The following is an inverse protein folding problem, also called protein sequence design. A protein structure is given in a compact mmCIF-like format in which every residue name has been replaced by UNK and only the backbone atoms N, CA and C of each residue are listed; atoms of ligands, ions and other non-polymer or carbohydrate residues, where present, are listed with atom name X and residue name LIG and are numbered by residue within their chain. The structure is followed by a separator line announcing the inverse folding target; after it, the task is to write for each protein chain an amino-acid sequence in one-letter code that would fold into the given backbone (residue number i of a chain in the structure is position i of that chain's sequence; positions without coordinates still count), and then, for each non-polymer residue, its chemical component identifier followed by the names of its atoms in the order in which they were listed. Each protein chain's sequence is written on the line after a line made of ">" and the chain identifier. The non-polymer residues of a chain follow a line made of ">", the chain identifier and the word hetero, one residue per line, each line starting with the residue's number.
data_IF_664445822584
#
_entry.id   IF_664445822584
#
_cell.length_a   1.000
_cell.length_b   1.000
_cell.length_c   1.000
_cell.angle_alpha   90.00
_cell.angle_beta   90.00
_cell.angle_gamma   90.00
#
_symmetry.space_group_name_H-M   'P 1'
#
loop_
_entity.id
_entity.type
_entity.pdbx_description
1 polymer ?
#
# COMPACT_ATOMS: atom_id res chain seq x y z
N UNK A 1 15.84 -13.44 -9.12
CA UNK A 1 14.98 -14.58 -9.61
C UNK A 1 15.15 -15.52 -8.57
N UNK A 2 15.90 -16.34 -7.89
CA UNK A 2 16.15 -17.55 -6.55
C UNK A 2 14.69 -16.83 -5.86
N UNK A 3 14.72 -15.94 -5.29
CA UNK A 3 14.18 -15.75 -4.15
C UNK A 3 12.75 -15.76 -4.47
N UNK A 4 11.92 -15.67 -5.36
CA UNK A 4 10.35 -16.00 -5.67
C UNK A 4 10.30 -17.38 -5.93
N UNK A 5 11.31 -18.37 -7.18
CA UNK A 5 11.22 -19.27 -7.23
C UNK A 5 11.36 -20.24 -6.11
N UNK A 6 12.18 -19.80 -5.11
CA UNK A 6 12.22 -20.61 -3.48
C UNK A 6 11.18 -20.37 -2.78
N UNK A 7 10.72 -19.58 -2.70
CA UNK A 7 9.75 -18.40 -1.42
C UNK A 7 7.94 -18.94 -1.92
N UNK A 8 7.30 -18.81 -3.29
CA UNK A 8 6.38 -19.18 -3.60
C UNK A 8 6.65 -19.59 -4.88
N UNK A 9 6.98 -20.46 -4.98
CA UNK A 9 6.75 -21.34 -6.26
C UNK A 9 5.58 -22.00 -6.38
N UNK A 10 4.78 -22.49 -5.33
CA UNK A 10 3.21 -23.18 -5.74
C UNK A 10 2.29 -21.92 -6.00
N UNK A 11 2.20 -20.69 -6.22
CA UNK A 11 1.99 -19.66 -6.48
C UNK A 11 2.26 -19.72 -7.88
N UNK A 12 1.22 -19.75 -8.93
CA UNK A 12 1.61 -19.63 -10.48
C UNK A 12 1.45 -18.49 -11.08
N UNK A 13 1.66 -18.26 -12.08
CA UNK A 13 2.39 -16.87 -12.55
C UNK A 13 1.17 -16.05 -13.12
N UNK A 14 -0.07 -16.73 -13.79
CA UNK A 14 -1.23 -16.72 -14.14
C UNK A 14 -2.13 -16.38 -12.94
N UNK A 15 -1.68 -16.93 -11.63
CA UNK A 15 -2.74 -16.69 -10.70
C UNK A 15 -2.67 -14.76 -10.52
N UNK A 16 -4.00 -14.44 -10.53
CA UNK A 16 -4.41 -12.96 -10.03
C UNK A 16 -4.11 -13.00 -8.57
N UNK A 17 -2.94 -13.36 -7.62
CA UNK A 17 -3.01 -13.29 -6.17
C UNK A 17 -2.42 -12.19 -5.87
N UNK A 18 -1.62 -11.70 -6.54
CA UNK A 18 -1.26 -10.08 -6.72
C UNK A 18 -1.85 -9.31 -5.94
N UNK A 19 -3.05 -9.01 -7.09
CA UNK A 19 -4.09 -7.79 -6.64
C UNK A 19 -4.75 -8.66 -5.96
N UNK A 20 -5.35 -9.78 -5.83
CA UNK A 20 -6.53 -10.50 -5.15
C UNK A 20 -5.76 -10.03 -3.76
N UNK A 21 -4.77 -10.58 -3.24
CA UNK A 21 -4.16 -10.35 -1.95
C UNK A 21 -3.76 -9.10 -1.26
N UNK A 22 -3.59 -7.69 -2.03
CA UNK A 22 -3.02 -6.71 -2.24
C UNK A 22 -4.89 -6.28 -2.05
N UNK A 23 -5.73 -6.40 -2.11
CA UNK A 23 -7.20 -5.67 -2.58
C UNK A 23 -7.68 -6.11 -0.69
N UNK A 24 -7.30 -7.81 -1.01
CA UNK A 24 -7.46 -8.13 0.50
C UNK A 24 -7.13 -7.50 1.99
N UNK A 25 -5.76 -6.66 1.80
CA UNK A 25 -5.52 -6.25 2.75
C UNK A 25 -6.09 -4.62 3.49
N UNK A 26 -6.91 -4.57 2.48
CA UNK A 26 -7.74 -3.28 2.16
C UNK A 26 -8.90 -3.65 2.87
N UNK A 27 -9.68 -4.39 2.46
CA UNK A 27 -11.10 -5.08 3.05
C UNK A 27 -10.72 -5.59 4.44
N UNK A 28 -10.08 -6.25 4.62
CA UNK A 28 -9.44 -7.25 6.12
C UNK A 28 -9.29 -5.94 7.30
N UNK A 29 -8.08 -4.91 6.76
CA UNK A 29 -8.18 -4.15 7.15
C UNK A 29 -9.12 -3.31 8.15
N UNK A 30 -9.78 -2.87 6.97
CA UNK A 30 -10.99 -1.63 6.95
C UNK A 30 -12.32 -2.51 7.93
N UNK A 31 -12.82 -3.92 8.08
CA UNK A 31 -13.61 -4.58 8.67
C UNK A 31 -12.86 -5.07 9.76
N UNK A 32 -12.11 -5.51 10.05
CA UNK A 32 -10.83 -5.72 11.46
C UNK A 32 -11.55 -4.26 12.60
N UNK A 33 -10.30 -3.27 11.93
CA UNK A 33 -10.30 -1.99 12.48
C UNK A 33 -11.25 -1.21 12.47
N UNK A 34 -12.58 -1.64 12.18
CA UNK A 34 -13.90 -0.81 12.07
C UNK A 34 -14.48 -1.58 13.31
N UNK A 35 -14.60 -2.67 13.37
CA UNK A 35 -15.32 -3.05 14.20
C UNK A 35 -14.47 -4.00 15.62
N UNK A 36 -13.12 -4.16 15.70
CA UNK A 36 -12.76 -4.82 16.77
C UNK A 36 -11.57 -3.48 17.05
N UNK A 37 -11.41 -2.56 16.73
CA UNK A 37 -10.51 -0.97 17.23
C UNK A 37 -10.66 -0.20 16.71
N UNK A 38 -12.01 0.24 16.86
CA UNK A 38 -12.74 1.37 16.24
C UNK A 38 -11.88 2.28 16.66
N UNK A 39 -11.36 2.93 17.42
CA UNK A 39 -10.29 4.10 18.12
C UNK A 39 -8.94 4.09 17.05
N UNK A 40 -8.85 3.07 16.70
CA UNK A 40 -7.98 3.56 15.59
C UNK A 40 -8.28 3.54 14.07
N UNK A 41 -9.66 3.17 13.96
CA UNK A 41 -10.14 2.68 12.60
C UNK A 41 -9.95 4.61 11.57
N UNK A 42 -10.19 5.24 12.38
CA UNK A 42 -10.00 7.21 11.66
C UNK A 42 -8.52 7.37 11.22
N UNK A 43 -7.40 6.47 12.69
CA UNK A 43 -5.98 6.94 11.66
C UNK A 43 -5.99 6.53 10.74
N UNK A 44 -6.04 5.11 10.48
CA UNK A 44 -6.07 4.08 9.03
C UNK A 44 -6.21 4.68 8.11
N UNK A 45 -7.36 5.13 7.97
CA UNK A 45 -8.55 5.73 6.99
C UNK A 45 -7.46 7.42 6.65
N UNK A 46 -7.05 8.14 7.59
CA UNK A 46 -6.27 9.21 6.90
C UNK A 46 -4.89 9.00 6.56
N UNK A 47 -4.11 7.86 7.03
CA UNK A 47 -3.10 7.26 7.15
C UNK A 47 -3.12 6.67 5.57
N UNK A 48 -4.05 6.12 5.31
CA UNK A 48 -4.45 5.79 4.08
C UNK A 48 -4.60 6.11 2.77
N UNK A 49 -5.28 7.46 2.81
CA UNK A 49 -5.56 8.83 2.04
C UNK A 49 -4.14 9.50 1.78
N UNK A 50 -3.31 10.25 2.99
CA UNK A 50 -2.21 10.96 2.89
C UNK A 50 -1.09 10.15 2.55
N UNK A 51 -0.73 8.58 2.20
CA UNK A 51 0.10 7.66 1.41
C UNK A 51 -0.53 8.66 -0.02
N UNK A 52 -1.67 7.84 -0.47
CA UNK A 52 -2.39 7.89 -1.24
C UNK A 52 -2.10 9.48 -2.27
N UNK A 53 -2.41 10.65 -1.55
CA UNK A 53 -2.16 11.80 -1.61
C UNK A 53 -0.47 12.45 -2.08
N UNK A 54 -0.01 11.85 -1.29
CA UNK A 54 1.51 12.31 -1.21
C UNK A 54 2.34 11.35 -2.39
N UNK A 55 1.97 9.97 -2.00
CA UNK A 55 2.33 8.93 -3.13
C UNK A 55 1.97 9.49 -4.76
N UNK A 56 0.79 9.76 -4.99
CA UNK A 56 0.51 10.28 -6.43
C UNK A 56 0.91 11.66 -6.99
N UNK A 57 1.50 12.55 -6.12
CA UNK A 57 2.32 13.67 -6.01
C UNK A 57 3.48 13.32 -6.16
N UNK A 58 4.08 12.57 -5.57
CA UNK A 58 5.75 11.62 -5.92
C UNK A 58 5.70 11.43 -7.39
N UNK A 59 4.69 10.86 -7.69
CA UNK A 59 4.69 10.10 -9.21
C UNK A 59 4.71 11.84 -10.25
N UNK A 60 4.30 12.80 -9.87
CA UNK A 60 4.33 13.84 -10.74
C UNK A 60 5.88 14.35 -10.21
N UNK A 61 6.58 14.25 -9.48
CA UNK A 61 7.96 15.00 -9.22
C UNK A 61 9.20 13.97 -9.28
N UNK A 62 8.82 13.06 -9.59
CA UNK A 62 9.81 11.52 -9.66
C UNK A 62 9.20 10.52 -10.92
N UNK A 63 8.88 10.56 -11.59
CA UNK A 63 8.55 9.88 -12.22
C UNK A 63 9.30 8.69 -13.09
N UNK A 64 9.63 7.76 -12.26
CA UNK A 64 10.62 6.44 -12.84
C UNK A 64 10.19 5.92 -13.54
N UNK A 65 10.64 4.88 -14.44
CA UNK A 65 10.42 4.01 -15.77
C UNK A 65 11.42 2.62 -15.45
N UNK A 66 10.53 1.49 -14.36
CA UNK A 66 11.09 0.22 -14.29
C UNK A 66 11.81 -0.18 -14.91
N UNK A 67 12.75 -1.52 -14.18
CA UNK A 67 13.95 -1.95 -15.11
C UNK A 67 13.66 -2.81 -16.25
N UNK A 68 12.33 -3.00 -15.93
CA UNK A 68 11.63 -3.63 -17.29
C UNK A 68 12.57 -3.26 -18.52
N UNK A 69 12.86 -1.96 -18.83
CA UNK A 69 13.50 -1.16 -19.89
C UNK A 69 14.58 -2.18 -20.03
N UNK A 70 15.56 -2.86 -19.14
CA UNK A 70 16.97 -3.53 -19.83
C UNK A 70 16.76 -4.99 -19.36
N UNK A 71 15.73 -5.57 -18.05
CA UNK A 71 15.99 -6.91 -18.27
C UNK A 71 13.84 -7.03 -18.11
N UNK A 72 14.08 -8.31 -18.62
CA UNK A 72 12.62 -9.00 -18.50
C UNK A 72 12.19 -9.14 -17.77
N UNK A 73 11.45 -9.18 -16.91
CA UNK A 73 10.25 -9.95 -15.19
C UNK A 73 10.23 -11.19 -15.55
N UNK A 74 10.12 -11.74 -14.09
CA UNK A 74 9.86 -13.44 -14.06
C UNK A 74 9.04 -13.87 -14.60
N UNK A 75 8.01 -12.53 -15.05
CA UNK A 75 6.56 -13.05 -15.13
C UNK A 75 6.05 -12.36 -16.71
N UNK A 76 6.33 -13.28 -18.12
CA UNK A 76 6.19 -12.43 -19.49
C UNK A 76 5.10 -11.53 -19.51
N UNK A 77 3.59 -11.80 -19.05
CA UNK A 77 2.65 -11.27 -19.21
C UNK A 77 2.58 -9.96 -18.67
N UNK A 78 3.39 -9.73 -17.19
CA UNK A 78 3.51 -8.36 -16.64
C UNK A 78 4.65 -7.43 -17.46
N UNK A 79 5.98 -8.41 -17.99
CA UNK A 79 6.38 -7.47 -18.82
C UNK A 79 6.06 -7.18 -19.98
N UNK A 80 5.27 -7.87 -20.64
CA UNK A 80 4.28 -7.28 -22.01
C UNK A 80 3.29 -6.20 -21.47
N UNK A 81 2.70 -6.12 -20.77
CA UNK A 81 1.83 -5.13 -19.85
C UNK A 81 2.59 -3.84 -19.76
N UNK A 82 4.15 -3.97 -19.16
CA UNK A 82 4.63 -2.85 -18.47
C UNK A 82 5.34 -2.01 -20.17
N UNK A 83 5.50 -2.78 -21.01
CA UNK A 83 5.89 -2.44 -22.44
C UNK A 83 4.81 -1.48 -23.07
N UNK A 84 3.79 -2.04 -23.19
CA UNK A 84 2.78 -1.51 -23.50
C UNK A 84 2.10 -0.25 -22.87
N UNK A 85 2.29 -0.10 -21.72
CA UNK A 85 2.19 1.19 -21.03
C UNK A 85 3.44 2.16 -21.23
N UNK A 86 4.76 2.09 -21.63
CA UNK A 86 5.43 3.12 -21.97
C UNK A 86 5.24 2.95 -23.20
N UNK A 87 4.91 2.41 -24.42
CA UNK A 87 4.70 2.51 -25.93
C UNK A 87 3.27 3.76 -25.91
N UNK A 88 2.56 3.74 -25.00
CA UNK A 88 1.26 4.62 -24.86
C UNK A 88 1.59 5.60 -24.59
N UNK A 89 2.89 6.01 -23.37
CA UNK A 89 3.07 6.97 -22.57
C UNK A 89 3.94 7.84 -23.78
N UNK A 90 5.16 7.30 -24.59
CA UNK A 90 5.70 7.82 -26.15
C UNK A 90 5.21 8.52 -27.10
N UNK A 91 3.79 7.54 -27.79
CA UNK A 91 2.93 7.75 -28.42
C UNK A 91 2.31 9.42 -28.21
N UNK A 92 1.75 9.19 -26.69
CA UNK A 92 0.97 10.38 -25.91
C UNK A 92 1.85 11.31 -26.17
N UNK A 93 3.46 11.42 -25.79
CA UNK A 93 3.85 12.74 -25.63
C UNK A 93 4.75 13.00 -27.18
N UNK A 94 4.69 12.19 -28.44
CA UNK A 94 4.81 12.50 -29.48
C UNK A 94 3.89 13.09 -30.28
N UNK A 95 2.41 12.68 -30.09
CA UNK A 95 1.73 13.03 -30.77
C UNK A 95 0.49 14.43 -29.89
N UNK A 96 0.42 14.12 -28.95
CA UNK A 96 -0.26 15.46 -27.99
C UNK A 96 -1.59 14.81 -27.60
N UNK A 97 -2.57 15.60 -27.20
CA UNK A 97 -3.70 15.64 -27.11
C UNK A 97 -4.74 15.17 -28.00
N UNK A 98 -4.52 15.23 -28.69
CA UNK A 98 -5.26 14.67 -30.20
C UNK A 98 -5.26 13.01 -29.88
N UNK A 99 -3.21 12.19 -29.69
CA UNK A 99 -3.66 10.71 -29.63
C UNK A 99 -4.52 10.70 -28.33
N UNK A 100 -4.39 11.17 -26.86
CA UNK A 100 -5.48 11.14 -25.97
C UNK A 100 -6.78 10.69 -26.00
N UNK A 101 -7.01 11.58 -26.62
CA UNK A 101 -8.34 12.12 -27.18
C UNK A 101 -9.24 10.31 -28.16
N UNK A 102 -8.12 10.30 -29.06
CA UNK A 102 -8.86 8.90 -29.56
C UNK A 102 -8.52 7.42 -29.14
N UNK A 103 -7.53 7.30 -27.70
CA UNK A 103 -6.57 6.74 -27.26
C UNK A 103 -6.68 6.52 -26.00
N UNK A 104 -7.04 7.70 -25.01
CA UNK A 104 -7.20 7.43 -24.16
C UNK A 104 -8.09 6.26 -22.96
N UNK A 105 -8.98 5.98 -23.72
CA UNK A 105 -9.33 4.81 -23.02
C UNK A 105 -8.87 3.59 -22.79
N UNK A 106 -7.76 3.23 -23.19
CA UNK A 106 -6.96 1.87 -23.36
C UNK A 106 -6.32 1.75 -22.59
N UNK A 107 -5.78 3.06 -21.74
CA UNK A 107 -4.62 2.68 -20.73
C UNK A 107 -4.86 3.99 -19.93
N UNK A 108 -6.24 4.42 -19.42
CA UNK A 108 -6.91 5.24 -18.49
C UNK A 108 -6.30 4.82 -17.03
N UNK A 109 -6.55 3.85 -16.65
CA UNK A 109 -6.09 3.08 -15.54
C UNK A 109 -4.78 2.50 -15.25
N UNK A 110 -4.31 2.80 -16.21
CA UNK A 110 -2.89 2.25 -15.77
C UNK A 110 -1.61 2.93 -16.23
N UNK A 111 -1.00 3.82 -15.44
CA UNK A 111 -0.20 4.94 -15.37
C UNK A 111 1.27 4.08 -14.98
N UNK A 112 2.22 4.95 -16.09
CA UNK A 112 3.46 4.08 -16.21
C UNK A 112 4.07 4.68 -14.94
N UNK A 113 4.52 4.70 -13.88
CA UNK A 113 5.38 4.81 -12.75
C UNK A 113 5.80 3.45 -11.71
N UNK A 114 7.58 3.89 -11.53
CA UNK A 114 7.84 3.26 -10.35
C UNK A 114 8.38 3.68 -8.89
N UNK A 115 8.46 4.74 -9.26
CA UNK A 115 9.19 5.44 -7.98
C UNK A 115 7.64 6.38 -7.29
N UNK A 116 7.62 6.53 -6.31
CA UNK A 116 7.94 5.28 -5.01
C UNK A 116 7.05 4.04 -4.96
N UNK A 117 7.21 2.85 -4.81
CA UNK A 117 6.53 1.75 -4.97
C UNK A 117 5.15 2.04 -3.71
N UNK A 118 4.28 2.28 -4.64
CA UNK A 118 2.46 2.19 -3.90
C UNK A 118 2.03 0.87 -3.41
N UNK A 119 2.41 -0.02 -3.35
CA UNK A 119 1.82 -1.37 -3.70
C UNK A 119 2.79 -1.89 -2.41
N UNK A 120 4.26 -1.50 -2.25
CA UNK A 120 4.58 -1.58 -1.10
C UNK A 120 4.57 -1.15 -0.16
N UNK A 121 3.94 0.46 -0.16
CA UNK A 121 4.26 1.33 0.64
C UNK A 121 2.49 0.58 1.58
N UNK A 122 1.53 0.61 1.02
CA UNK A 122 0.06 0.29 1.17
C UNK A 122 0.49 -0.80 2.20
N UNK A 123 0.73 -1.83 1.30
CA UNK A 123 1.14 -3.19 2.10
C UNK A 123 1.79 -2.91 3.64
N UNK A 124 2.86 -2.14 3.67
CA UNK A 124 3.86 -2.06 4.79
C UNK A 124 2.75 -0.84 5.37
N UNK A 125 1.65 -0.11 5.27
CA UNK A 125 1.20 0.76 6.83
C UNK A 125 -0.05 -0.51 6.71
N UNK A 126 -0.41 -1.15 6.07
CA UNK A 126 -1.49 -2.36 6.65
C UNK A 126 -0.92 -2.49 7.40
N UNK A 127 0.31 -3.81 7.19
CA UNK A 127 1.04 -4.85 8.26
C UNK A 127 1.32 -3.51 9.54
N UNK A 128 1.42 -2.57 9.16
CA UNK A 128 2.29 -1.84 10.94
C UNK A 128 0.64 -1.76 11.36
N UNK A 129 -0.13 -1.21 10.75
CA UNK A 129 -1.58 -1.15 11.60
C UNK A 129 -1.92 -2.23 12.29
N UNK A 130 -1.55 -3.73 11.48
CA UNK A 130 -1.91 -4.87 12.43
C UNK A 130 -0.99 -5.63 13.21
N UNK A 131 0.18 -5.16 13.04
CA UNK A 131 1.30 -4.86 14.28
C UNK A 131 0.62 -4.48 15.82
N UNK A 132 0.40 -2.75 15.36
CA UNK A 132 0.23 -2.46 16.51
C UNK A 132 -1.13 -2.43 17.09
N UNK A 133 -1.98 -2.69 16.13
CA UNK A 133 -3.60 -2.63 17.00
C UNK A 133 -4.50 -3.90 16.60
N UNK A 134 -3.38 -4.88 16.06
CA UNK A 134 -4.79 -6.43 15.52
C UNK A 134 -3.57 -7.34 15.13
N UNK A 135 -3.05 -7.90 16.40
CA UNK A 135 -1.74 -8.27 16.12
C UNK A 135 -1.87 -10.44 15.45
N UNK A 136 -3.23 -10.06 15.31
CA UNK A 136 -4.23 -12.16 14.79
C UNK A 136 -3.69 -11.73 13.20
N UNK A 137 -4.06 -10.30 12.74
CA UNK A 137 -3.59 -10.50 10.82
C UNK A 137 -2.51 -10.08 10.95
N UNK A 138 -1.37 -10.24 11.79
CA UNK A 138 0.48 -9.98 11.73
C UNK A 138 0.74 -11.57 10.60
N UNK A 139 0.33 -12.80 10.88
CA UNK A 139 0.97 -13.59 10.18
C UNK A 139 0.81 -14.03 8.58
N UNK A 140 -0.64 -13.37 8.53
CA UNK A 140 -1.40 -13.33 7.02
C UNK A 140 -0.32 -12.17 6.07
N UNK A 141 -0.58 -10.66 7.14
CA UNK A 141 0.20 -9.99 6.44
C UNK A 141 1.27 -9.74 6.40
N UNK A 142 1.85 -10.08 7.21
CA UNK A 142 3.25 -10.27 7.04
C UNK A 142 4.02 -11.34 5.69
N UNK A 143 3.11 -12.59 5.09
CA UNK A 143 3.06 -13.46 3.93
C UNK A 143 2.68 -12.40 2.98
N UNK A 144 1.60 -11.49 3.06
CA UNK A 144 1.50 -10.80 1.78
C UNK A 144 2.63 -9.60 1.47
N UNK A 145 2.88 -9.36 2.41
CA UNK A 145 3.65 -8.02 2.67
C UNK A 145 5.24 -8.60 1.87
N UNK A 146 5.81 -9.91 2.55
CA UNK A 146 6.89 -10.42 1.66
C UNK A 146 6.68 -10.46 0.51
N UNK A 147 4.97 -11.35 -0.13
CA UNK A 147 5.40 -11.67 -1.56
C UNK A 147 5.13 -10.27 -2.65
N UNK A 148 4.51 -8.84 -2.01
CA UNK A 148 4.56 -8.17 -2.46
C UNK A 148 5.53 -7.56 -3.15
N UNK A 149 6.69 -7.47 -1.88
CA UNK A 149 7.84 -6.39 -1.72
C UNK A 149 8.82 -7.69 -2.90
N UNK A 150 8.08 -8.88 -3.03
CA UNK A 150 9.51 -9.94 -3.70
C UNK A 150 8.74 -9.59 -5.11
N UNK A 151 7.85 -9.49 -5.34
CA UNK A 151 6.88 -9.50 -6.76
C UNK A 151 7.31 -8.24 -7.54
N UNK A 152 7.25 -7.30 -6.53
CA UNK A 152 7.35 -5.82 -7.13
C UNK A 152 9.25 -5.43 -7.84
N UNK A 153 9.59 -6.33 -7.36
CA UNK A 153 11.28 -6.39 -7.79
C UNK A 153 11.24 -7.67 -8.68
N UNK A 154 10.76 -8.40 -8.80
CA UNK A 154 10.89 -9.71 -9.60
C UNK A 154 10.08 -9.61 -10.89
N UNK A 155 9.27 -8.76 -11.01
CA UNK A 155 8.78 -8.50 -12.11
C UNK A 155 9.48 -7.16 -13.06
N UNK A 156 9.96 -6.70 -12.57
CA UNK A 156 10.95 -5.58 -12.94
C UNK A 156 10.31 -4.17 -13.09
N UNK A 157 9.38 -4.45 -12.19
CA UNK A 157 8.32 -3.07 -12.12
C UNK A 157 9.15 -2.06 -11.17
N UNK A 158 9.27 -2.52 -10.25
CA UNK A 158 10.36 -1.63 -9.19
C UNK A 158 11.97 -1.63 -9.12
N UNK A 159 12.53 -0.50 -8.69
CA UNK A 159 14.00 -0.58 -8.58
C UNK A 159 13.80 -1.24 -7.26
N UNK A 160 14.84 -1.64 -6.48
CA UNK A 160 14.79 -2.08 -4.78
C UNK A 160 14.82 -0.58 -3.84
N UNK A 161 15.59 0.74 -4.45
CA UNK A 161 15.44 1.63 -3.52
C UNK A 161 14.01 1.79 -3.91
N UNK A 162 12.73 1.93 -4.52
CA UNK A 162 11.48 2.75 -4.55
C UNK A 162 10.59 1.84 -3.50
N UNK A 163 10.94 0.82 -2.99
CA UNK A 163 10.35 -0.13 -1.87
C UNK A 163 10.68 1.11 -0.63
N UNK A 164 11.89 0.89 -0.09
CA UNK A 164 12.20 1.68 0.97
C UNK A 164 11.75 3.01 0.93
N UNK A 165 11.89 3.67 0.03
CA UNK A 165 11.19 5.16 -0.40
C UNK A 165 9.61 4.74 -0.10
N UNK A 166 8.70 4.16 -0.63
CA UNK A 166 7.71 3.90 -0.14
C UNK A 166 6.92 3.25 0.99
N UNK A 167 8.23 2.23 1.57
CA UNK A 167 7.68 2.47 3.02
C UNK A 167 8.03 3.39 3.95
N UNK A 168 8.81 4.59 4.31
CA UNK A 168 9.33 5.74 4.38
C UNK A 168 8.15 6.83 4.44
N UNK A 169 7.47 6.51 3.28
CA UNK A 169 6.37 7.24 2.80
C UNK A 169 4.87 6.89 3.36
N UNK A 170 5.05 5.47 3.58
CA UNK A 170 3.72 5.54 4.40
C UNK A 170 3.94 5.42 5.79
N UNK A 171 5.09 5.44 6.33
CA UNK A 171 5.37 5.45 8.06
C UNK A 171 5.39 6.98 8.42
N UNK A 172 5.39 7.88 7.14
CA UNK A 172 5.34 9.32 7.39
C UNK A 172 3.84 9.63 7.32
N UNK A 173 3.57 8.85 6.69
CA UNK A 173 1.59 9.44 6.80
C UNK A 173 0.98 8.97 7.85
N UNK A 174 1.48 7.76 8.28
CA UNK A 174 1.03 7.04 9.27
C UNK A 174 1.35 8.05 10.57
N UNK A 175 2.84 8.64 11.15
CA UNK A 175 3.16 9.70 11.70
C UNK A 175 2.31 10.87 11.88
N UNK A 176 2.12 11.45 10.35
CA UNK A 176 1.39 12.71 9.96
C UNK A 176 0.08 12.40 10.43
N UNK A 177 -0.53 11.00 10.23
CA UNK A 177 -2.28 11.40 10.51
C UNK A 177 -2.24 11.41 12.04
N UNK A 178 -1.23 11.19 13.04
CA UNK A 178 -0.96 11.26 14.95
C UNK A 178 -1.89 12.65 14.99
N UNK A 179 -1.62 13.62 13.94
CA UNK A 179 -2.00 14.88 14.15
C UNK A 179 -3.16 15.61 14.28
N UNK A 180 -4.25 14.85 13.29
CA UNK A 180 -5.45 14.83 12.82
C UNK A 180 -6.18 14.05 13.48
N UNK A 181 -5.93 12.70 14.09
CA UNK A 181 -6.82 11.95 15.05
C UNK A 181 -5.60 11.81 16.25
N UNK A 182 -5.32 12.74 17.07
CA UNK A 182 -5.16 12.65 18.16
C UNK A 182 -6.48 11.55 19.43
N UNK A 183 -5.56 10.80 19.43
CA UNK A 183 -6.66 9.28 20.19
C UNK A 183 -6.97 9.88 21.83
N UNK A 184 -8.27 9.77 21.96
CA UNK A 184 -8.88 9.87 23.54
C UNK A 184 -7.61 9.83 24.32
N UNK A 185 -7.10 10.85 25.09
CA UNK A 185 -6.21 10.36 26.52
C UNK A 185 -6.78 9.52 27.23
N UNK A 186 -6.46 8.52 27.61
CA UNK A 186 -6.99 7.82 29.24
C UNK A 186 -6.31 8.57 30.21
N UNK A 187 -7.34 10.01 30.50
CA UNK A 187 -7.64 10.12 31.47
C UNK A 187 -7.51 9.53 32.21
N UNK A 188 -7.07 9.10 33.73
CA UNK A 188 -7.03 8.49 34.73
C UNK A 188 -8.89 8.49 34.70
N UNK A 189 -9.55 7.52 34.98
CA UNK A 189 -10.80 8.20 35.65
C UNK A 189 -10.58 8.95 36.96
N UNK A 190 -12.00 9.74 37.06
CA UNK A 190 -11.56 10.66 38.36
C UNK A 190 -12.05 9.84 39.13
N UNK A 191 -11.30 9.45 40.29
CA UNK A 191 -11.86 8.46 41.37
C UNK A 191 -13.13 9.01 41.89
N UNK A 192 -14.21 8.73 41.77
CA UNK A 192 -15.68 8.89 42.69
C UNK A 192 -15.73 9.07 43.81
N UNK A 193 -15.89 10.10 44.51
CA UNK A 193 -16.29 9.64 45.79
C UNK A 193 -16.67 8.49 46.50
N UNK A 194 -16.55 7.62 47.03
CA UNK A 194 -16.57 6.52 47.96
C UNK A 194 -17.60 6.99 48.86
N UNK A 195 -19.05 6.42 48.61
CA UNK A 195 -20.28 7.17 49.10
C UNK A 195 -19.52 7.01 50.67
N UNK A 196 -19.93 7.75 51.34
CA UNK A 196 -19.76 7.41 52.82
C UNK A 196 -20.94 6.66 53.33
N UNK A 197 -20.16 5.82 54.48
CA UNK A 197 -21.40 4.54 55.25
C UNK A 197 -22.64 5.50 55.95
N UNK A 198 -23.79 4.95 56.01
CA UNK A 198 -24.53 5.53 56.67
C UNK A 198 -23.84 5.42 58.20
N UNK A 199 -24.00 6.25 58.92
CA UNK A 199 -23.97 6.09 60.35
C UNK A 199 -25.38 5.28 61.04
N UNK A 200 -25.27 4.06 61.18
CA UNK A 200 -26.37 3.18 61.84
C UNK A 200 -26.67 3.88 63.54
N UNK A 201 -27.50 4.88 64.31
CA UNK A 201 -27.84 5.74 65.30
C UNK A 201 -29.71 5.30 65.39
#
# INVERSE_FOLDING_TARGET
>A
MFLRRSAFFFIPYESNFYMISYIALFYTSFLYHAIKTPEYFGRLIISALLLQVFGTLAYLVAPAVGPFIYEAGVNPMITGGQHSMLEFYRNSVATGPAFLAKHGSINFTVGLAAMPSLHSASAYLFFLFAWKHGKVLVPLYSFILAYILIMAVASRWHYIIDIPVGMTLAWASYKLADWFTPLPNTKPAIAMPTAQEPLLT
#
